data_IF_918700199214
#
_entry.id   IF_918700199214
#
_cell.length_a   1.000
_cell.length_b   1.000
_cell.length_c   1.000
_cell.angle_alpha   90.00
_cell.angle_beta   90.00
_cell.angle_gamma   90.00
#
_symmetry.space_group_name_H-M   'P 1'
#
loop_
_entity.id
_entity.type
_entity.pdbx_description
1 polymer ?
#
# COMPACT_ATOMS: atom_id res chain seq x y z
N UNK A 1 32.07 17.76 -40.99
CA UNK A 1 32.05 19.20 -41.65
C UNK A 1 31.59 20.70 -40.75
N UNK A 2 32.61 20.70 -39.51
CA UNK A 2 32.95 22.15 -39.15
C UNK A 2 32.35 23.59 -39.36
N UNK A 3 33.65 24.13 -38.22
CA UNK A 3 33.13 25.46 -37.74
C UNK A 3 31.87 25.80 -37.42
N UNK A 4 31.49 25.18 -36.39
CA UNK A 4 31.17 26.35 -34.94
C UNK A 4 31.19 25.46 -33.99
N UNK A 5 32.46 24.60 -33.14
CA UNK A 5 33.49 24.48 -32.83
C UNK A 5 34.10 25.94 -32.36
N UNK A 6 34.10 26.30 -31.29
CA UNK A 6 35.13 27.32 -31.02
C UNK A 6 34.56 28.60 -30.50
N UNK A 7 33.37 28.76 -29.97
CA UNK A 7 32.85 29.88 -28.73
C UNK A 7 32.97 29.23 -27.79
N UNK A 8 33.95 28.20 -27.50
CA UNK A 8 34.74 28.24 -26.63
C UNK A 8 35.16 30.01 -25.39
N UNK A 9 34.69 29.92 -24.22
CA UNK A 9 35.73 30.56 -23.18
C UNK A 9 36.05 31.87 -23.55
N UNK A 10 34.55 32.38 -23.50
CA UNK A 10 34.45 34.12 -23.11
C UNK A 10 33.69 34.06 -21.92
N UNK A 11 33.92 33.84 -20.59
CA UNK A 11 33.86 34.70 -19.82
C UNK A 11 32.38 35.00 -19.06
N UNK A 12 32.23 33.94 -18.31
CA UNK A 12 31.06 34.74 -16.65
C UNK A 12 31.37 34.01 -15.73
N UNK A 13 33.26 33.85 -15.27
CA UNK A 13 32.54 33.22 -14.60
C UNK A 13 31.79 33.07 -13.14
N UNK A 14 31.26 32.08 -13.11
CA UNK A 14 31.02 31.76 -11.23
C UNK A 14 29.34 31.38 -10.93
N UNK A 15 28.46 31.89 -11.71
CA UNK A 15 27.24 31.19 -11.33
C UNK A 15 26.41 30.60 -12.29
N UNK A 16 26.18 31.13 -13.63
CA UNK A 16 24.86 30.54 -14.78
C UNK A 16 25.56 29.03 -15.02
N UNK A 17 27.21 28.76 -15.21
CA UNK A 17 27.55 27.34 -15.65
C UNK A 17 27.31 26.63 -14.65
N UNK A 18 27.50 26.60 -12.96
CA UNK A 18 26.92 25.46 -12.10
C UNK A 18 25.39 25.19 -12.31
N UNK A 19 24.67 26.46 -12.65
CA UNK A 19 23.19 25.94 -12.59
C UNK A 19 22.82 25.05 -13.91
N UNK A 20 23.65 25.09 -14.89
CA UNK A 20 23.44 24.29 -16.18
C UNK A 20 23.67 23.17 -15.61
N UNK A 21 25.12 22.21 -14.98
CA UNK A 21 25.19 21.17 -14.46
C UNK A 21 24.62 20.05 -13.88
N UNK A 22 24.09 21.57 -12.60
CA UNK A 22 22.63 20.42 -11.78
C UNK A 22 21.46 20.35 -12.56
N UNK A 23 21.35 21.28 -13.28
CA UNK A 23 19.68 20.50 -14.08
C UNK A 23 20.19 19.61 -14.96
N UNK A 24 21.37 19.60 -15.69
CA UNK A 24 21.61 18.66 -16.59
C UNK A 24 21.77 17.09 -15.32
N UNK A 25 22.04 17.40 -14.61
CA UNK A 25 22.48 16.19 -13.54
C UNK A 25 20.89 15.39 -13.11
N UNK A 26 20.17 16.70 -12.88
CA UNK A 26 19.02 16.33 -12.33
C UNK A 26 18.11 15.73 -13.76
N UNK A 27 17.86 16.40 -14.21
CA UNK A 27 17.23 15.56 -15.84
C UNK A 27 17.85 13.98 -15.95
N UNK A 28 19.28 13.69 -15.87
CA UNK A 28 19.74 13.05 -15.78
C UNK A 28 19.68 11.21 -14.98
N UNK A 29 19.05 12.16 -13.97
CA UNK A 29 18.42 11.28 -12.61
C UNK A 29 17.19 10.66 -12.76
N UNK A 30 16.61 11.90 -13.18
CA UNK A 30 15.14 11.65 -13.82
C UNK A 30 14.54 10.62 -14.51
N UNK A 31 15.69 10.88 -15.76
CA UNK A 31 15.32 9.62 -16.63
C UNK A 31 16.10 8.07 -16.12
N UNK A 32 17.04 8.33 -15.97
CA UNK A 32 17.82 7.36 -15.11
C UNK A 32 15.90 6.64 -14.50
N UNK A 33 15.70 7.25 -13.23
CA UNK A 33 14.79 6.36 -12.66
C UNK A 33 13.60 6.02 -13.46
N UNK A 34 13.41 6.84 -14.30
CA UNK A 34 11.87 6.53 -15.38
C UNK A 34 12.40 5.37 -16.02
N UNK A 35 13.53 5.13 -16.60
CA UNK A 35 14.34 3.60 -17.42
C UNK A 35 14.37 2.17 -16.49
N UNK A 36 14.45 2.50 -15.11
CA UNK A 36 14.71 1.80 -13.97
C UNK A 36 13.44 1.55 -13.77
N UNK A 37 12.19 2.13 -13.98
CA UNK A 37 10.47 1.90 -13.33
C UNK A 37 10.13 1.13 -14.31
N UNK A 38 10.75 1.88 -15.55
CA UNK A 38 9.83 0.80 -17.25
C UNK A 38 10.28 -0.39 -16.77
N UNK A 39 11.57 -0.24 -16.79
CA UNK A 39 12.40 -2.08 -16.93
C UNK A 39 12.03 -3.01 -16.07
N UNK A 40 11.64 -2.57 -14.69
CA UNK A 40 11.74 -3.20 -13.23
C UNK A 40 10.27 -3.64 -13.82
N UNK A 41 9.97 -5.06 -13.05
CA UNK A 41 9.05 -5.45 -12.39
C UNK A 41 8.59 -5.66 -11.15
N UNK A 42 9.38 -4.86 -10.20
CA UNK A 42 9.19 -5.01 -9.13
C UNK A 42 8.41 -4.93 -8.30
N UNK A 43 7.50 -4.10 -8.80
CA UNK A 43 5.91 -3.61 -8.21
C UNK A 43 5.18 -4.89 -8.55
N UNK A 44 4.74 -5.12 -9.52
CA UNK A 44 3.93 -6.94 -9.52
C UNK A 44 4.42 -7.90 -8.91
N UNK A 45 6.34 -8.21 -9.03
CA UNK A 45 6.47 -9.40 -7.51
C UNK A 45 6.27 -8.69 -6.60
N UNK A 46 6.54 -7.65 -5.88
CA UNK A 46 6.16 -7.63 -5.13
C UNK A 46 4.69 -7.71 -4.47
N UNK A 47 3.96 -7.27 -5.59
CA UNK A 47 2.46 -7.13 -5.40
C UNK A 47 1.79 -8.81 -5.32
N UNK A 48 2.73 -9.65 -6.34
CA UNK A 48 2.38 -11.10 -6.80
C UNK A 48 2.68 -11.55 -4.95
N UNK A 49 3.78 -11.59 -4.45
CA UNK A 49 4.44 -11.77 -2.87
C UNK A 49 3.35 -11.87 -2.22
N UNK A 50 2.89 -10.40 -1.77
CA UNK A 50 2.19 -9.99 -1.02
C UNK A 50 0.62 -10.54 -1.03
N UNK A 51 0.22 -10.57 -2.04
CA UNK A 51 -1.35 -11.17 -2.50
C UNK A 51 -1.34 -12.40 -1.99
N UNK A 52 0.12 -13.00 -2.24
CA UNK A 52 -0.02 -14.85 -1.65
C UNK A 52 0.08 -14.54 -0.14
N UNK A 53 0.91 -14.20 0.53
CA UNK A 53 1.15 -13.54 1.79
C UNK A 53 -0.19 -13.74 2.57
N UNK A 54 -1.53 -12.65 2.38
CA UNK A 54 -2.78 -11.99 2.96
C UNK A 54 -3.64 -13.78 2.37
N UNK A 55 -3.16 -14.38 1.14
CA UNK A 55 -3.95 -15.61 1.39
C UNK A 55 -3.89 -17.19 1.91
N UNK A 56 -2.20 -16.82 2.31
CA UNK A 56 -1.98 -17.86 3.28
C UNK A 56 -2.56 -17.55 4.66
N UNK A 57 -2.77 -16.47 5.28
CA UNK A 57 -2.80 -15.50 6.01
C UNK A 57 -4.71 -15.73 6.17
N UNK A 58 -5.06 -15.68 5.17
CA UNK A 58 -6.80 -16.10 4.97
C UNK A 58 -6.84 -17.29 5.46
N UNK A 59 -6.12 -18.58 4.27
CA UNK A 59 -6.10 -19.34 4.72
C UNK A 59 -6.00 -20.43 6.29
N UNK A 60 -5.09 -20.06 6.97
CA UNK A 60 -4.44 -19.81 7.95
C UNK A 60 -5.87 -19.44 9.37
N UNK A 61 -6.31 -18.12 9.04
CA UNK A 61 -7.40 -18.08 9.87
C UNK A 61 -8.82 -19.07 9.67
N UNK A 62 -9.19 -19.02 8.58
CA UNK A 62 -10.20 -19.72 8.29
C UNK A 62 -10.10 -21.55 8.31
N UNK A 63 -8.96 -21.93 8.56
CA UNK A 63 -8.20 -23.75 8.93
C UNK A 63 -8.64 -23.53 10.46
N UNK A 64 -7.70 -22.32 11.45
CA UNK A 64 -8.02 -22.80 12.90
C UNK A 64 -9.16 -22.02 13.39
N UNK A 65 -10.23 -21.41 12.37
CA UNK A 65 -11.78 -21.15 13.73
C UNK A 65 -12.46 -21.95 12.78
N UNK A 66 -12.16 -22.93 12.34
CA UNK A 66 -13.13 -23.95 11.50
C UNK A 66 -14.45 -23.70 10.21
N UNK A 67 -13.86 -22.73 9.73
CA UNK A 67 -14.38 -21.95 8.60
C UNK A 67 -14.27 -22.44 7.50
N UNK A 68 -15.09 -22.21 6.16
CA UNK A 68 -15.58 -23.42 5.31
C UNK A 68 -14.14 -22.61 4.07
N UNK A 69 -13.57 -24.08 3.30
CA UNK A 69 -13.43 -25.03 3.60
C UNK A 69 -12.95 -26.50 4.32
N UNK A 70 -12.68 -25.92 5.71
CA UNK A 70 -11.99 -26.45 6.81
C UNK A 70 -13.01 -26.96 8.03
N UNK A 71 -14.01 -27.19 7.55
CA UNK A 71 -15.17 -27.62 8.76
C UNK A 71 -14.71 -28.50 9.83
N UNK A 72 -15.29 -28.28 10.85
CA UNK A 72 -14.50 -29.04 12.17
C UNK A 72 -14.85 -30.61 12.37
N UNK A 73 -16.43 -31.10 11.73
CA UNK A 73 -16.65 -32.41 11.76
C UNK A 73 -15.46 -33.12 11.18
N UNK A 74 -14.33 -32.33 9.70
CA UNK A 74 -13.69 -33.13 9.33
C UNK A 74 -12.55 -33.81 10.07
N UNK A 75 -12.04 -35.02 9.83
CA UNK A 75 -10.90 -35.44 10.77
C UNK A 75 -10.10 -34.65 10.35
N UNK A 76 -9.13 -34.53 11.03
CA UNK A 76 -7.91 -33.88 11.62
C UNK A 76 -6.83 -33.95 10.53
N UNK A 77 -6.25 -35.04 10.37
CA UNK A 77 -5.63 -34.99 9.22
C UNK A 77 -6.11 -34.63 7.41
N UNK A 78 -7.56 -34.70 7.37
CA UNK A 78 -8.22 -34.46 6.19
C UNK A 78 -8.03 -33.11 5.73
N UNK A 79 -8.17 -32.08 6.96
CA UNK A 79 -8.18 -30.81 6.93
C UNK A 79 -7.22 -30.15 7.12
N UNK A 80 -5.63 -31.10 7.69
CA UNK A 80 -4.72 -30.86 7.23
C UNK A 80 -3.73 -30.70 6.08
N UNK A 81 -4.57 -32.11 5.21
CA UNK A 81 -3.89 -32.06 3.85
C UNK A 81 -4.56 -31.01 2.85
N UNK A 82 -6.06 -30.95 3.03
CA UNK A 82 -6.28 -29.71 2.81
C UNK A 82 -5.86 -28.40 2.82
N UNK A 83 -5.14 -28.06 3.85
CA UNK A 83 -4.63 -26.52 3.86
C UNK A 83 -3.32 -26.78 3.27
N UNK A 84 -2.65 -27.68 3.65
CA UNK A 84 -1.36 -28.25 3.17
C UNK A 84 -1.42 -27.83 1.48
N UNK A 85 -2.45 -28.52 0.70
CA UNK A 85 -2.71 -28.47 -0.67
C UNK A 85 -3.28 -26.80 -1.20
N UNK A 86 -3.86 -26.12 -0.58
CA UNK A 86 -4.50 -24.70 -0.50
C UNK A 86 -2.91 -24.00 -0.44
N UNK A 87 -2.33 -23.96 0.17
CA UNK A 87 -0.92 -23.61 0.84
C UNK A 87 -0.11 -23.69 -0.21
N UNK A 88 -0.21 -24.78 -0.93
CA UNK A 88 0.86 -25.12 -2.07
C UNK A 88 0.26 -24.31 -3.14
N UNK A 89 -0.91 -24.73 -3.59
CA UNK A 89 -1.55 -23.83 -5.00
C UNK A 89 -1.33 -22.27 -4.76
N UNK A 90 -1.56 -21.67 -3.69
CA UNK A 90 -0.80 -20.27 -3.67
C UNK A 90 0.21 -19.95 -4.05
N UNK A 91 1.27 -20.64 -3.45
CA UNK A 91 2.28 -21.11 -3.39
C UNK A 91 3.12 -21.02 -5.10
N UNK A 92 2.28 -22.09 -5.58
CA UNK A 92 2.56 -22.65 -6.81
C UNK A 92 2.21 -21.07 -7.63
N UNK A 93 0.81 -20.48 -7.12
CA UNK A 93 0.41 -19.55 -8.52
C UNK A 93 1.55 -18.36 -8.56
N UNK A 94 2.10 -18.15 -7.49
CA UNK A 94 3.22 -17.17 -7.19
C UNK A 94 4.93 -17.46 -7.62
N UNK A 95 4.95 -18.59 -7.97
CA UNK A 95 6.57 -19.16 -8.03
C UNK A 95 6.79 -18.88 -9.46
N UNK A 96 6.41 -17.85 -10.19
CA UNK A 96 7.03 -17.64 -11.28
C UNK A 96 8.74 -17.18 -10.82
N UNK A 97 8.93 -16.44 -9.71
CA UNK A 97 9.88 -15.56 -9.59
C UNK A 97 10.29 -15.81 -7.79
N UNK A 98 9.29 -16.88 -7.27
CA UNK A 98 9.92 -17.25 -5.84
C UNK A 98 10.93 -17.91 -5.33
N UNK A 99 12.31 -17.80 -4.55
CA UNK A 99 13.23 -18.14 -4.00
C UNK A 99 12.74 -19.72 -3.25
N UNK A 100 13.61 -20.37 -3.62
CA UNK A 100 13.08 -21.80 -2.97
C UNK A 100 13.09 -21.35 -1.39
N UNK A 101 12.33 -21.99 -1.10
CA UNK A 101 11.42 -22.23 0.62
C UNK A 101 12.46 -23.08 1.45
N UNK A 102 12.65 -22.70 2.18
CA UNK A 102 13.74 -23.06 3.03
C UNK A 102 12.97 -24.12 4.15
N UNK A 103 12.03 -23.89 4.35
CA UNK A 103 11.00 -24.86 5.16
C UNK A 103 9.75 -25.04 4.57
N UNK A 104 9.32 -26.42 4.97
CA UNK A 104 8.04 -26.78 4.45
C UNK A 104 6.55 -26.17 5.07
N UNK A 105 6.62 -25.01 5.34
CA UNK A 105 5.59 -23.78 5.90
C UNK A 105 4.50 -23.99 5.13
N UNK A 106 3.97 -25.20 4.81
CA UNK A 106 2.77 -25.42 4.31
C UNK A 106 1.48 -26.45 5.17
N UNK A 107 2.67 -26.64 6.45
CA UNK A 107 1.58 -27.68 7.66
C UNK A 107 0.65 -26.29 8.08
N UNK A 108 -0.15 -26.70 8.74
CA UNK A 108 -0.53 -26.18 9.86
C UNK A 108 -0.07 -25.87 10.95
N UNK A 109 -0.12 -24.88 11.95
CA UNK A 109 0.67 -24.93 13.41
C UNK A 109 -0.18 -25.47 14.56
N UNK A 110 1.03 -26.00 15.43
CA UNK A 110 0.30 -26.33 16.52
C UNK A 110 -1.16 -25.31 17.26
N UNK A 111 -0.48 -24.03 17.11
CA UNK A 111 -1.31 -23.06 17.66
C UNK A 111 -2.59 -23.42 16.60
N UNK A 112 -2.83 -23.01 15.02
CA UNK A 112 -3.44 -23.47 14.51
C UNK A 112 -4.32 -24.52 15.04
N UNK A 113 -4.00 -25.67 15.09
CA UNK A 113 -4.57 -26.53 15.36
C UNK A 113 -5.44 -26.98 16.94
N UNK A 114 -4.48 -26.44 18.04
CA UNK A 114 -4.77 -25.95 19.25
C UNK A 114 -6.43 -24.86 19.37
N UNK A 115 -6.09 -23.83 18.38
CA UNK A 115 -7.63 -23.28 18.40
C UNK A 115 -8.71 -23.80 17.74
N UNK A 116 -8.07 -24.68 16.48
CA UNK A 116 -9.48 -25.52 16.13
C UNK A 116 -9.92 -26.48 17.00
N UNK A 117 -9.55 -27.08 17.42
CA UNK A 117 -9.78 -28.51 19.06
C UNK A 117 -10.56 -27.13 20.17
N UNK A 118 -10.64 -26.06 19.95
CA UNK A 118 -11.65 -24.91 20.79
C UNK A 118 -12.76 -25.33 20.43
N UNK A 119 -13.84 -25.04 21.64
CA UNK A 119 -15.02 -24.39 21.63
C UNK A 119 -15.27 -23.20 20.69
N UNK A 120 -16.33 -23.22 20.11
CA UNK A 120 -16.91 -22.48 19.33
C UNK A 120 -17.04 -21.39 19.63
N UNK A 121 -17.09 -20.93 20.58
CA UNK A 121 -17.32 -19.96 21.56
C UNK A 121 -15.47 -19.36 21.92
N UNK A 122 -14.62 -19.70 22.27
CA UNK A 122 -13.20 -19.69 22.08
C UNK A 122 -13.05 -19.51 20.93
N UNK A 123 -13.05 -20.30 19.75
CA UNK A 123 -12.82 -19.75 18.35
C UNK A 123 -13.40 -18.25 17.95
N UNK A 124 -14.52 -18.13 18.70
CA UNK A 124 -15.18 -16.79 18.05
C UNK A 124 -14.48 -15.69 18.79
N UNK A 125 -14.07 -15.94 19.60
CA UNK A 125 -13.23 -14.85 20.84
C UNK A 125 -12.24 -14.39 20.42
N UNK A 126 -11.02 -15.49 19.66
CA UNK A 126 -9.52 -15.49 19.25
C UNK A 126 -9.73 -14.80 17.94
N UNK A 127 -10.70 -15.24 17.04
CA UNK A 127 -10.92 -14.66 15.68
C UNK A 127 -11.59 -12.83 15.94
N UNK A 128 -12.39 -12.74 16.81
CA UNK A 128 -12.64 -11.60 17.06
C UNK A 128 -11.88 -10.80 17.44
N UNK A 129 -10.53 -11.38 18.31
CA UNK A 129 -9.87 -10.50 18.94
C UNK A 129 -8.91 -9.92 18.29
N UNK A 130 -8.11 -11.62 17.33
CA UNK A 130 -6.67 -11.00 16.78
C UNK A 130 -6.82 -10.88 15.33
N UNK A 131 -8.42 -11.50 15.13
CA UNK A 131 -8.30 -11.45 13.52
C UNK A 131 -8.97 -9.96 13.18
N UNK A 132 -10.16 -9.88 13.60
CA UNK A 132 -11.08 -8.73 12.98
C UNK A 132 -10.70 -7.57 13.68
N UNK A 133 -10.45 -7.63 14.95
CA UNK A 133 -10.63 -6.28 15.66
C UNK A 133 -9.12 -5.83 15.60
N UNK A 134 -8.10 -6.55 15.42
CA UNK A 134 -6.77 -5.80 14.90
C UNK A 134 -6.98 -5.53 13.27
N UNK A 135 -7.73 -6.00 12.52
CA UNK A 135 -7.90 -5.12 11.04
C UNK A 135 -8.55 -3.79 11.31
N UNK A 136 -9.45 -4.16 11.98
CA UNK A 136 -10.72 -3.19 11.98
C UNK A 136 -9.36 -1.78 12.74
N UNK A 137 -8.75 -1.69 14.21
CA UNK A 137 -7.96 -1.08 14.39
C UNK A 137 -6.98 -0.44 13.53
N UNK A 138 -6.36 -1.47 12.36
CA UNK A 138 -5.22 -1.37 12.18
C UNK A 138 -5.77 0.09 10.84
N UNK A 139 -7.34 -0.32 9.79
CA UNK A 139 -7.87 0.33 9.38
C UNK A 139 -8.17 1.97 9.70
N UNK A 140 -8.80 1.86 11.24
CA UNK A 140 -9.19 3.20 11.77
C UNK A 140 -7.86 3.96 11.74
N UNK A 141 -6.72 3.39 11.97
CA UNK A 141 -5.58 4.33 12.26
C UNK A 141 -4.96 4.70 11.32
N UNK A 142 -5.07 3.83 10.04
CA UNK A 142 -4.66 4.63 8.65
C UNK A 142 -5.73 5.68 8.79
N UNK A 143 -7.12 5.56 8.47
CA UNK A 143 -7.93 6.48 8.33
C UNK A 143 -7.08 7.57 8.92
N UNK A 144 -7.27 7.37 10.34
CA UNK A 144 -6.97 8.93 10.81
C UNK A 144 -5.49 9.56 10.99
N UNK A 145 -4.37 8.37 10.20
CA UNK A 145 -3.08 8.88 9.93
C UNK A 145 -3.16 9.61 8.87
N UNK A 146 -4.19 8.82 7.34
CA UNK A 146 -3.97 9.80 6.04
C UNK A 146 -4.79 11.37 6.73
N UNK A 147 -6.03 11.35 7.84
CA UNK A 147 -6.75 12.59 7.53
C UNK A 147 -5.77 14.06 8.58
N UNK A 148 -4.94 13.14 9.38
CA UNK A 148 -3.68 14.00 9.87
C UNK A 148 -2.92 14.85 8.89
N UNK A 149 -2.81 13.48 8.09
CA UNK A 149 -1.08 13.74 6.67
C UNK A 149 -1.95 15.19 6.09
N UNK A 150 -3.26 14.41 5.50
CA UNK A 150 -4.22 15.91 4.38
C UNK A 150 -3.89 17.08 5.14
N UNK A 151 -4.41 17.57 6.15
CA UNK A 151 -4.06 18.61 6.47
C UNK A 151 -2.83 19.57 7.09
N UNK A 152 -1.74 18.27 7.64
CA UNK A 152 -0.58 18.83 7.91
C UNK A 152 0.16 19.24 5.93
N UNK A 153 -0.23 18.83 5.53
CA UNK A 153 0.65 18.85 3.70
C UNK A 153 -0.59 19.78 2.97
N UNK A 154 -1.77 19.92 3.51
CA UNK A 154 -2.26 21.30 2.80
C UNK A 154 -1.59 22.46 3.64
N UNK A 155 -1.73 22.40 5.03
CA UNK A 155 -0.69 23.68 5.46
C UNK A 155 0.29 23.89 5.14
N UNK A 156 1.22 22.78 4.56
CA UNK A 156 2.52 22.99 4.21
C UNK A 156 2.21 23.75 2.55
N UNK A 157 1.65 23.51 1.94
CA UNK A 157 1.90 24.14 0.88
C UNK A 157 1.34 25.32 0.57
N UNK A 158 0.39 25.81 1.42
CA UNK A 158 -0.54 26.99 1.75
C UNK A 158 0.52 28.31 2.22
N UNK A 159 1.23 27.57 3.39
CA UNK A 159 2.48 28.03 3.51
C UNK A 159 3.60 28.20 2.58
N UNK A 160 4.10 27.63 1.84
CA UNK A 160 4.92 27.24 0.86
C UNK A 160 4.54 28.72 -0.14
N UNK A 161 3.01 28.80 -0.41
CA UNK A 161 2.29 29.72 -1.48
C UNK A 161 2.39 31.09 -0.66
N UNK A 162 2.47 31.22 0.24
CA UNK A 162 2.51 32.29 0.67
C UNK A 162 3.83 33.28 0.84
N UNK A 163 5.33 31.94 1.43
CA UNK A 163 6.62 32.22 1.03
C UNK A 163 6.87 32.74 -0.06
N UNK A 164 6.21 31.95 -1.52
CA UNK A 164 6.13 32.60 -2.56
C UNK A 164 5.97 33.68 -2.84
N UNK A 165 4.57 34.32 -2.41
CA UNK A 165 4.40 35.42 -2.73
C UNK A 165 4.76 36.64 -2.09
N UNK A 166 5.14 36.59 -0.88
CA UNK A 166 6.41 36.97 -0.44
C UNK A 166 7.92 37.75 -0.93
N UNK A 167 8.33 36.53 -1.52
CA UNK A 167 9.73 37.20 -2.40
C UNK A 167 9.20 37.37 -3.34
N UNK A 168 7.84 37.43 -3.97
CA UNK A 168 7.48 37.97 -5.35
C UNK A 168 7.35 39.63 -4.97
N UNK A 169 6.76 39.73 -4.17
CA UNK A 169 6.75 40.97 -3.35
C UNK A 169 8.25 41.48 -3.79
N UNK A 170 9.15 41.30 -2.75
CA UNK A 170 10.20 42.00 -2.00
C UNK A 170 11.19 42.14 -3.24
N UNK A 171 10.54 41.10 -4.45
CA UNK A 171 11.51 41.34 -5.87
C UNK A 171 10.62 42.50 -6.20
N UNK A 172 9.56 42.81 -6.70
CA UNK A 172 8.30 43.42 -7.39
C UNK A 172 8.56 45.07 -6.69
N UNK A 173 8.72 45.02 -5.20
CA UNK A 173 8.71 46.21 -4.38
C UNK A 173 10.11 46.47 -3.70
N UNK A 174 10.94 45.81 -3.42
CA UNK A 174 11.67 46.19 -2.67
C UNK A 174 13.60 45.57 -2.99
N UNK A 175 13.61 45.90 -4.34
CA UNK A 175 15.11 46.16 -4.81
C UNK A 175 15.76 44.71 -4.99
N UNK A 176 15.13 43.81 -5.01
CA UNK A 176 16.02 42.35 -4.70
C UNK A 176 16.18 41.61 -6.15
N UNK A 177 17.12 41.89 -6.64
CA UNK A 177 17.64 41.22 -8.24
C UNK A 177 17.85 39.47 -8.31
N UNK A 178 17.67 38.86 -6.94
CA UNK A 178 17.69 37.19 -7.16
C UNK A 178 16.56 36.71 -7.70
N UNK A 179 16.70 36.20 -8.44
CA UNK A 179 15.71 35.18 -9.52
C UNK A 179 15.27 34.17 -8.84
N UNK A 180 14.39 33.88 -7.85
CA UNK A 180 14.21 32.60 -7.38
C UNK A 180 12.51 32.27 -7.89
N UNK A 181 12.11 33.35 -8.63
CA UNK A 181 11.02 32.73 -9.23
C UNK A 181 10.69 31.20 -9.85
N UNK A 182 11.26 30.90 -10.57
CA UNK A 182 11.75 29.55 -11.20
C UNK A 182 11.52 28.10 -10.67
N UNK A 183 12.42 28.90 -9.65
CA UNK A 183 12.91 27.55 -8.53
C UNK A 183 12.05 27.06 -7.52
N UNK A 184 11.11 28.01 -7.07
CA UNK A 184 9.77 28.16 -6.37
C UNK A 184 8.76 27.59 -6.67
N UNK A 185 8.52 28.42 -8.07
CA UNK A 185 7.38 27.56 -8.90
C UNK A 185 7.62 26.14 -9.11
N UNK A 186 8.88 25.74 -10.03
CA UNK A 186 8.84 24.29 -9.65
C UNK A 186 9.15 23.23 -8.29
N UNK A 187 9.45 23.92 -7.30
CA UNK A 187 9.33 23.06 -5.80
C UNK A 187 7.70 23.34 -5.50
N UNK A 188 7.04 24.62 -5.60
CA UNK A 188 5.43 23.95 -5.32
C UNK A 188 5.12 23.78 -6.44
N UNK A 189 5.35 23.20 -7.65
CA UNK A 189 4.31 22.26 -8.50
C UNK A 189 4.92 21.05 -8.30
N UNK A 190 6.04 20.80 -8.05
CA UNK A 190 6.28 19.22 -7.27
C UNK A 190 5.74 18.64 -5.83
N UNK A 191 5.55 19.36 -5.13
CA UNK A 191 4.62 19.53 -4.24
C UNK A 191 3.67 19.32 -4.05
N UNK A 192 2.68 19.93 -5.33
CA UNK A 192 1.57 20.11 -5.38
C UNK A 192 1.05 18.68 -6.04
N UNK A 193 2.06 17.95 -7.38
CA UNK A 193 2.12 16.99 -7.91
C UNK A 193 2.29 15.95 -6.80
N UNK A 194 3.22 15.86 -5.91
CA UNK A 194 3.04 15.19 -4.95
C UNK A 194 2.75 15.13 -4.20
N UNK A 195 1.44 15.84 -3.75
CA UNK A 195 0.54 16.03 -2.87
C UNK A 195 -1.26 15.03 -3.46
N UNK A 196 -1.52 15.56 -4.72
CA UNK A 196 -1.96 15.27 -5.54
C UNK A 196 -2.03 13.44 -6.00
N UNK A 197 -0.48 12.98 -6.08
CA UNK A 197 -0.42 11.44 -6.21
C UNK A 197 -0.60 11.03 -4.75
N UNK A 198 -0.17 11.27 -3.51
CA UNK A 198 -0.18 10.99 -2.41
C UNK A 198 -1.83 10.70 -1.53
N UNK A 199 -2.70 11.36 -2.38
CA UNK A 199 -4.40 11.34 -2.22
C UNK A 199 -4.67 10.83 -0.56
N UNK A 200 -4.22 11.39 -0.14
CA UNK A 200 -4.63 11.49 1.35
C UNK A 200 -5.90 11.52 2.22
N UNK A 201 -6.51 12.41 1.39
CA UNK A 201 -7.80 12.57 1.59
C UNK A 201 -9.27 11.41 1.29
N UNK A 202 -9.04 10.88 0.02
CA UNK A 202 -9.33 9.44 -1.18
C UNK A 202 -8.81 8.44 0.38
N UNK A 203 -7.68 8.48 0.73
CA UNK A 203 -7.17 7.13 1.60
C UNK A 203 -8.10 6.86 2.55
N UNK A 204 -7.65 8.47 3.26
CA UNK A 204 -8.83 8.49 4.52
C UNK A 204 -10.32 8.14 4.83
N UNK A 205 -10.38 8.02 3.83
CA UNK A 205 -11.99 8.03 3.34
C UNK A 205 -12.21 6.27 2.84
N UNK A 206 -11.54 5.60 2.02
CA UNK A 206 -11.59 4.28 1.53
C UNK A 206 -11.24 3.96 3.14
N UNK A 207 -10.09 3.68 3.78
CA UNK A 207 -10.43 3.34 4.91
C UNK A 207 -10.95 3.73 6.09
N UNK A 208 -11.79 4.67 6.05
CA UNK A 208 -12.81 4.84 7.37
C UNK A 208 -14.36 4.19 6.62
N UNK A 209 -14.37 3.77 5.09
CA UNK A 209 -15.47 3.21 5.01
C UNK A 209 -15.05 1.65 5.09
N UNK A 210 -13.86 0.99 5.01
CA UNK A 210 -13.56 -0.69 5.38
C UNK A 210 -13.73 -0.71 7.01
N UNK A 211 -13.43 0.07 7.71
CA UNK A 211 -13.31 0.29 9.16
C UNK A 211 -14.91 0.08 9.63
N UNK A 212 -15.45 0.92 9.27
CA UNK A 212 -16.83 0.53 9.40
C UNK A 212 -17.38 -0.71 9.20
N UNK A 213 -17.35 -1.11 7.69
CA UNK A 213 -17.60 -2.78 7.28
C UNK A 213 -17.04 -3.67 8.19
N UNK A 214 -15.81 -3.77 8.48
CA UNK A 214 -15.54 -4.60 9.65
C UNK A 214 -16.00 -4.78 10.72
N UNK A 215 -16.69 -3.79 11.25
CA UNK A 215 -17.16 -3.64 12.66
C UNK A 215 -18.67 -3.47 12.67
N UNK A 216 -18.92 -3.84 11.33
CA UNK A 216 -21.07 -4.61 10.75
C UNK A 216 -20.63 -5.75 11.25
N UNK A 217 -19.26 -6.33 10.00
CA UNK A 217 -19.05 -7.40 10.28
C UNK A 217 -18.64 -8.29 11.73
N UNK A 218 -18.19 -7.48 12.64
CA UNK A 218 -18.01 -8.00 13.86
C UNK A 218 -19.21 -8.02 14.58
N UNK A 219 -20.15 -7.37 14.67
CA UNK A 219 -21.33 -7.36 15.36
C UNK A 219 -22.27 -8.65 15.10
N UNK A 220 -22.29 -8.95 13.52
CA UNK A 220 -23.15 -10.15 12.73
C UNK A 220 -22.02 -11.32 13.36
N UNK A 221 -20.54 -11.71 13.81
CA UNK A 221 -20.11 -12.46 13.86
C UNK A 221 -20.21 -12.92 15.55
N UNK A 222 -20.46 -11.53 16.36
CA UNK A 222 -20.71 -11.87 18.13
C UNK A 222 -21.87 -12.68 18.32
N UNK A 223 -22.86 -12.65 17.03
CA UNK A 223 -24.01 -13.30 18.18
C UNK A 223 -24.76 -14.66 17.40
N UNK A 224 -23.69 -15.20 16.28
CA UNK A 224 -23.83 -16.33 15.40
C UNK A 224 -23.46 -17.53 16.40
N UNK A 225 -24.23 -18.70 16.96
CA UNK A 225 -24.42 -19.77 17.63
C UNK A 225 -24.20 -21.07 17.38
N UNK A 226 -24.24 -21.16 16.26
CA UNK A 226 -23.96 -22.70 15.34
C UNK A 226 -22.77 -22.61 14.68
N UNK A 227 -22.13 -23.75 14.82
CA UNK A 227 -21.03 -24.26 13.81
C UNK A 227 -21.06 -24.17 12.19
N UNK A 228 -22.34 -24.31 11.83
CA UNK A 228 -22.33 -23.76 10.37
C UNK A 228 -22.88 -22.83 10.02
N UNK A 229 -23.18 -22.57 10.82
CA UNK A 229 -23.37 -20.43 10.92
C UNK A 229 -22.32 -19.72 10.66
N UNK A 230 -21.28 -20.36 11.79
CA UNK A 230 -20.09 -19.35 12.00
C UNK A 230 -19.21 -19.88 10.91
N UNK A 231 -18.84 -20.87 10.43
CA UNK A 231 -18.11 -21.78 9.79
C UNK A 231 -18.07 -20.58 8.07
N UNK A 232 -19.91 -20.31 7.60
CA UNK A 232 -20.05 -19.52 6.55
C UNK A 232 -19.63 -17.96 6.89
N UNK A 233 -19.98 -17.68 8.08
CA UNK A 233 -19.94 -15.75 8.17
C UNK A 233 -18.75 -15.97 8.02
N UNK A 234 -17.84 -16.80 8.81
CA UNK A 234 -16.05 -16.32 8.85
C UNK A 234 -15.60 -16.36 7.39
N UNK A 235 -16.13 -17.69 6.52
CA UNK A 235 -15.71 -17.62 5.37
C UNK A 235 -16.29 -16.20 4.49
N UNK A 236 -17.33 -15.92 4.51
CA UNK A 236 -17.66 -14.48 3.87
C UNK A 236 -16.98 -12.98 4.24
N UNK A 237 -16.68 -13.17 5.62
CA UNK A 237 -15.81 -12.32 6.36
C UNK A 237 -14.26 -11.93 5.36
N UNK A 238 -13.83 -13.17 5.57
CA UNK A 238 -12.30 -13.26 5.50
C UNK A 238 -12.56 -13.21 3.69
N UNK A 239 -13.25 -13.51 2.88
CA UNK A 239 -13.81 -12.93 1.18
C UNK A 239 -13.48 -11.90 1.14
N UNK A 240 -14.85 -10.87 2.07
CA UNK A 240 -14.57 -9.74 2.14
C UNK A 240 -13.40 -8.90 2.21
N UNK A 241 -12.56 -9.19 3.19
CA UNK A 241 -11.31 -8.72 3.60
C UNK A 241 -10.04 -9.08 2.23
N UNK A 242 -10.63 -10.05 1.73
CA UNK A 242 -9.75 -10.29 0.63
C UNK A 242 -9.92 -9.48 -0.39
N UNK A 243 -11.23 -9.36 -0.99
CA UNK A 243 -11.90 -8.91 -1.98
C UNK A 243 -11.62 -7.22 -1.69
N UNK A 244 -11.76 -6.35 -0.34
CA UNK A 244 -11.34 -5.05 -0.08
C UNK A 244 -9.46 -4.94 -0.55
N UNK A 245 -8.65 -5.30 -0.28
CA UNK A 245 -7.66 -5.47 -0.61
C UNK A 245 -6.94 -5.75 -2.18
N UNK A 246 -7.77 -6.40 -2.83
CA UNK A 246 -7.81 -6.62 -4.07
C UNK A 246 -8.30 -5.32 -4.50
N UNK A 247 -9.38 -4.90 -4.56
CA UNK A 247 -10.08 -3.48 -5.02
C UNK A 247 -9.44 -2.00 -5.28
N UNK A 248 -8.38 -2.27 -3.79
CA UNK A 248 -8.06 -1.38 -3.27
C UNK A 248 -6.43 -1.13 -4.25
N UNK A 249 -6.48 -2.57 -4.54
CA UNK A 249 -5.32 -2.60 -4.99
C UNK A 249 -5.61 -2.36 -6.93
N UNK A 250 -6.85 -2.97 -7.69
CA UNK A 250 -6.84 -2.33 -8.99
C UNK A 250 -7.13 -0.88 -8.96
N UNK A 251 -8.11 -0.32 -7.84
CA UNK A 251 -7.74 1.19 -8.05
C UNK A 251 -6.80 2.22 -7.77
N UNK A 252 -5.08 1.48 -7.88
CA UNK A 252 -4.03 2.03 -7.94
C UNK A 252 -3.50 1.68 -9.02
N UNK A 253 -3.46 0.35 -9.41
CA UNK A 253 -3.46 -0.58 -10.92
C UNK A 253 -4.00 0.68 -12.05
N UNK A 254 -5.29 0.58 -11.82
CA UNK A 254 -5.80 1.53 -12.95
C UNK A 254 -5.78 3.19 -13.15
N UNK A 255 -5.18 3.30 -11.92
CA UNK A 255 -4.73 5.19 -11.87
C UNK A 255 -3.13 5.29 -12.84
N UNK A 256 -2.52 4.05 -12.70
CA UNK A 256 -0.96 3.90 -13.67
C UNK A 256 -1.49 3.76 -15.09
N UNK A 257 -2.65 3.27 -15.69
CA UNK A 257 -3.15 2.66 -16.88
C UNK A 257 -3.86 3.96 -17.77
N UNK A 258 -4.65 4.53 -16.72
CA UNK A 258 -5.23 5.69 -17.36
C UNK A 258 -4.18 7.01 -17.41
N UNK A 259 -3.10 7.28 -17.49
CA UNK A 259 -2.13 8.11 -16.93
C UNK A 259 -0.77 7.61 -18.41
N UNK A 260 -0.54 6.64 -18.91
CA UNK A 260 0.11 5.87 -19.35
C UNK A 260 -0.26 6.58 -21.30
#
# INVERSE_FOLDING_TARGET
MSAAIFAAFSFSLGRWEIFALFSLVGFLMAFIAELLLITGSYEKDWYQARAGAESVKTLSWRYSVGADPFFTHLPEKESDFLFKSRVSDVSRAIAKNALPLVEDGSSPTETMKQIRASSLIERRNIYLKYRNNKQFNWYKDKANNNKKASVRWRGILIGAEVIAIALAAARAFGGWDIDFAGILSAIIGAGAAWLALKQHTSLSAAYALTAVELEKQRHALEIIESEEGWSRSVADAEEAISREHTMWLASRGEVNEITG
#
